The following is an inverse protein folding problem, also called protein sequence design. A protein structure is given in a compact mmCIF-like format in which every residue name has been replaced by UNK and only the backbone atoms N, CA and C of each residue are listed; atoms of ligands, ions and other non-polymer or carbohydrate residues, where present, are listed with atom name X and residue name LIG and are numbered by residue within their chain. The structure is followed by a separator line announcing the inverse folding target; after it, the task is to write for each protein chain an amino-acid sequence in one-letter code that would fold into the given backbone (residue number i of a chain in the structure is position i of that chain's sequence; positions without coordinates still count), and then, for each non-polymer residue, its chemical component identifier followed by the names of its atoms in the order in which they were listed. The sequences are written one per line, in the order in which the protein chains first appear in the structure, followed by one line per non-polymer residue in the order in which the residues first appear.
data_IF_464617272638
#
_entry.id   IF_464617272638
#
_cell.length_a   1.000
_cell.length_b   1.000
_cell.length_c   1.000
_cell.angle_alpha   90.00
_cell.angle_beta   90.00
_cell.angle_gamma   90.00
#
_symmetry.space_group_name_H-M   'P 1'
#
loop_
_entity.id
_entity.type
_entity.pdbx_description
1 polymer ?
#
# COMPACT_ATOMS: atom_id res chain seq x y z
N UNK A 1 -8.00 34.19 -9.65
CA UNK A 1 -9.75 32.93 -8.79
C UNK A 1 -8.90 31.69 -8.96
N UNK A 2 -8.27 31.02 -9.70
CA UNK A 2 -7.49 29.72 -9.58
C UNK A 2 -6.83 29.21 -8.45
N UNK A 3 -5.65 30.69 -8.45
CA UNK A 3 -4.96 30.23 -6.88
C UNK A 3 -5.95 30.52 -5.84
N UNK A 4 -6.59 31.06 -5.69
CA UNK A 4 -7.15 31.85 -4.43
C UNK A 4 -8.25 30.40 -4.33
N UNK A 5 -8.85 29.75 -4.84
CA UNK A 5 -9.80 28.14 -4.94
C UNK A 5 -8.15 27.24 -4.41
N UNK A 6 -7.30 26.96 -5.10
CA UNK A 6 -6.11 26.30 -4.67
C UNK A 6 -5.85 26.80 -3.04
N UNK A 7 -5.59 27.91 -2.66
CA UNK A 7 -5.08 28.24 -1.29
C UNK A 7 -6.22 27.74 -0.49
N UNK A 8 -7.34 28.30 -0.83
CA UNK A 8 -8.36 27.86 0.18
C UNK A 8 -8.91 26.27 0.13
N UNK A 9 -8.20 25.32 -0.77
CA UNK A 9 -8.26 23.98 -0.77
C UNK A 9 -7.11 23.35 0.15
N UNK A 10 -5.91 23.85 0.20
CA UNK A 10 -4.74 23.78 0.61
C UNK A 10 -5.08 23.78 1.95
N UNK A 11 -5.24 25.19 2.51
CA UNK A 11 -5.75 25.52 4.00
C UNK A 11 -6.55 24.45 4.87
N UNK A 12 -7.30 24.33 4.11
CA UNK A 12 -8.55 23.37 4.65
C UNK A 12 -8.27 22.06 4.58
N UNK A 13 -7.58 21.36 3.68
CA UNK A 13 -7.00 19.93 3.70
C UNK A 13 -5.65 19.32 4.34
N UNK A 14 -4.91 19.77 4.37
CA UNK A 14 -3.41 19.99 4.60
C UNK A 14 -3.30 19.00 5.58
N UNK A 15 -3.68 19.17 6.56
CA UNK A 15 -3.28 18.48 8.02
C UNK A 15 -3.73 17.17 7.56
N UNK A 16 -5.01 16.98 6.98
CA UNK A 16 -5.68 15.67 6.45
C UNK A 16 -4.39 14.47 5.61
N UNK A 17 -4.20 15.61 4.62
CA UNK A 17 -3.27 15.09 3.92
C UNK A 17 -1.95 14.79 4.25
N UNK A 18 -1.66 15.92 5.21
CA UNK A 18 -0.06 15.27 5.69
C UNK A 18 -0.48 14.10 6.77
N UNK A 19 -1.74 14.24 6.87
CA UNK A 19 -1.73 12.87 8.47
C UNK A 19 -1.91 11.62 7.74
N UNK A 20 -2.72 11.16 6.24
CA UNK A 20 -2.66 10.65 5.09
C UNK A 20 -1.01 10.14 5.29
N UNK A 21 -0.67 11.25 4.64
CA UNK A 21 0.74 10.70 4.42
C UNK A 21 1.49 9.71 4.94
N UNK A 22 1.87 10.55 6.57
CA UNK A 22 2.40 10.12 7.75
C UNK A 22 2.02 8.56 8.35
N UNK A 23 0.59 8.68 8.28
CA UNK A 23 -0.06 6.91 8.07
C UNK A 23 0.41 5.99 6.99
N UNK A 24 -0.15 6.64 5.96
CA UNK A 24 0.95 5.37 4.33
C UNK A 24 1.85 5.28 4.74
N UNK A 25 3.03 6.03 5.37
CA UNK A 25 4.66 6.43 4.65
C UNK A 25 4.77 4.91 6.16
N UNK A 26 4.12 5.12 7.81
CA UNK A 26 4.47 4.60 8.75
C UNK A 26 3.75 3.05 8.65
N UNK A 27 2.68 2.54 7.80
CA UNK A 27 2.81 1.19 7.31
C UNK A 27 3.48 0.62 6.67
N UNK A 28 4.59 1.24 6.04
CA UNK A 28 5.60 0.36 5.02
C UNK A 28 6.57 0.74 5.77
N UNK A 29 6.35 1.22 7.13
CA UNK A 29 7.81 1.26 7.72
C UNK A 29 7.80 -0.04 8.37
N UNK A 30 6.58 -0.07 9.05
CA UNK A 30 6.62 -1.09 10.07
C UNK A 30 6.86 -2.38 9.12
N UNK A 31 5.64 -2.37 7.66
CA UNK A 31 6.08 -3.47 6.99
C UNK A 31 7.76 -4.17 6.77
N UNK A 32 8.17 -2.73 6.28
CA UNK A 32 9.54 -3.26 5.93
C UNK A 32 10.64 -3.79 7.12
N UNK A 33 10.10 -3.05 8.30
CA UNK A 33 10.81 -3.35 9.37
C UNK A 33 10.46 -5.40 10.02
N UNK A 34 9.15 -5.74 9.79
CA UNK A 34 8.73 -7.04 10.08
C UNK A 34 9.21 -7.68 9.15
N UNK A 35 9.28 -7.43 7.69
CA UNK A 35 9.56 -8.74 6.68
C UNK A 35 11.83 -8.62 6.83
N UNK A 36 12.64 -7.84 7.57
CA UNK A 36 13.68 -7.65 7.74
C UNK A 36 13.88 -8.64 8.86
N UNK A 37 12.60 -8.55 9.65
CA UNK A 37 12.95 -9.65 11.04
C UNK A 37 12.68 -10.72 10.82
N UNK A 38 11.56 -11.25 10.04
CA UNK A 38 11.04 -12.29 9.79
C UNK A 38 12.60 -13.23 8.68
N UNK A 39 13.30 -12.23 7.89
CA UNK A 39 14.22 -12.22 6.89
C UNK A 39 15.83 -12.80 8.39
N UNK A 40 15.77 -12.29 9.12
CA UNK A 40 16.89 -12.38 9.89
C UNK A 40 16.52 -13.68 10.65
N UNK A 41 15.51 -14.06 10.88
CA UNK A 41 14.88 -15.07 11.41
C UNK A 41 15.29 -16.17 10.53
N UNK A 42 14.74 -16.35 9.49
CA UNK A 42 14.78 -17.82 8.65
C UNK A 42 16.36 -17.69 8.45
N UNK A 43 17.48 -16.93 8.22
CA UNK A 43 18.61 -16.31 8.12
C UNK A 43 19.23 -17.21 9.38
N UNK A 44 18.87 -16.73 10.51
CA UNK A 44 19.77 -17.25 11.70
C UNK A 44 18.80 -19.48 11.78
N UNK A 45 17.85 -19.58 11.43
CA UNK A 45 17.45 -21.03 11.38
C UNK A 45 18.19 -21.94 10.35
N UNK A 46 18.67 -21.47 9.10
CA UNK A 46 19.27 -21.87 8.16
C UNK A 46 20.83 -21.67 8.23
N UNK A 47 21.29 -21.42 9.23
CA UNK A 47 22.63 -21.02 9.83
C UNK A 47 23.14 -22.03 10.83
N UNK A 48 21.62 -22.38 11.67
CA UNK A 48 21.59 -23.26 12.52
C UNK A 48 22.61 -24.31 12.96
N UNK A 49 23.48 -24.69 13.82
CA UNK A 49 23.96 -26.15 13.88
C UNK A 49 22.79 -27.24 13.79
N UNK A 50 21.47 -26.74 14.22
CA UNK A 50 20.16 -28.24 14.30
C UNK A 50 20.27 -28.24 12.64
N UNK A 51 19.82 -27.24 11.72
CA UNK A 51 19.67 -27.29 10.63
C UNK A 51 20.51 -27.57 9.67
N UNK A 52 21.84 -26.98 10.07
CA UNK A 52 23.02 -27.73 9.48
C UNK A 52 23.26 -28.96 9.63
N UNK A 53 22.82 -29.80 10.82
CA UNK A 53 22.99 -31.16 11.15
C UNK A 53 21.82 -32.59 10.43
N UNK A 54 21.01 -31.53 10.22
CA UNK A 54 19.73 -31.90 9.78
C UNK A 54 19.69 -32.01 8.36
N UNK A 55 19.84 -31.00 7.76
CA UNK A 55 20.41 -31.02 5.77
C UNK A 55 21.35 -32.30 5.66
N UNK A 56 22.67 -32.35 6.58
CA UNK A 56 23.77 -33.19 6.45
C UNK A 56 22.92 -34.57 6.77
N UNK A 57 22.04 -35.17 7.35
CA UNK A 57 21.83 -36.04 7.69
C UNK A 57 20.80 -36.67 6.71
N UNK A 58 19.83 -35.63 6.05
CA UNK A 58 18.56 -35.90 5.76
C UNK A 58 18.49 -34.95 4.26
N UNK A 59 19.51 -34.67 3.01
CA UNK A 59 19.53 -33.67 2.09
C UNK A 59 18.13 -33.29 1.72
N UNK A 60 18.10 -34.63 1.31
CA UNK A 60 16.46 -35.38 0.38
C UNK A 60 15.11 -34.66 0.94
N UNK A 61 15.21 -34.27 2.20
CA UNK A 61 14.10 -33.05 2.55
C UNK A 61 13.50 -31.73 1.95
N UNK A 62 15.05 -31.55 1.72
CA UNK A 62 15.07 -29.70 1.19
C UNK A 62 15.37 -29.85 0.36
N UNK A 63 15.93 -30.76 -0.81
CA UNK A 63 15.70 -30.89 -2.28
C UNK A 63 14.96 -31.55 -2.65
N UNK A 64 13.87 -30.34 -3.46
CA UNK A 64 12.38 -30.65 -4.32
C UNK A 64 13.18 -30.98 -5.54
N UNK A 65 12.66 -32.25 -6.28
CA UNK A 65 12.81 -33.36 -7.47
C UNK A 65 12.09 -32.41 -8.42
N UNK A 66 12.31 -31.08 -8.28
CA UNK A 66 11.38 -30.19 -9.45
C UNK A 66 12.11 -29.96 -10.95
N UNK A 67 11.83 -30.68 -12.17
CA UNK A 67 12.70 -31.28 -13.01
C UNK A 67 13.67 -29.92 -13.97
N UNK A 68 13.35 -29.06 -13.63
CA UNK A 68 14.30 -27.73 -14.01
C UNK A 68 14.91 -26.31 -12.98
N UNK A 69 14.69 -26.72 -11.82
CA UNK A 69 15.41 -26.41 -10.56
C UNK A 69 16.41 -27.23 -10.15
N UNK A 70 16.14 -27.68 -9.70
CA UNK A 70 16.94 -29.46 -8.84
C UNK A 70 17.79 -29.63 -9.74
N UNK A 71 18.74 -28.81 -10.44
CA UNK A 71 20.08 -29.27 -10.80
C UNK A 71 20.88 -28.10 -9.92
N UNK A 72 20.62 -27.38 -9.34
CA UNK A 72 21.61 -26.51 -8.73
C UNK A 72 21.45 -26.46 -7.26
N UNK A 73 20.44 -27.05 -6.62
CA UNK A 73 20.42 -27.06 -5.09
C UNK A 73 21.58 -28.60 -4.45
N UNK A 74 22.25 -28.62 -4.74
CA UNK A 74 23.13 -30.19 -4.31
C UNK A 74 23.79 -29.96 -3.38
N UNK A 75 23.91 -28.20 -2.71
CA UNK A 75 24.81 -28.19 -1.42
C UNK A 75 24.17 -26.74 -0.57
N UNK A 76 24.40 -27.25 0.76
CA UNK A 76 23.91 -26.61 1.80
C UNK A 76 24.12 -25.04 1.52
N UNK A 77 25.00 -24.85 0.72
CA UNK A 77 25.75 -23.26 0.28
C UNK A 77 24.28 -22.65 -0.75
N UNK A 78 24.26 -23.58 -1.38
CA UNK A 78 23.33 -23.61 -2.55
C UNK A 78 21.97 -22.81 -2.14
N UNK A 79 21.43 -24.49 -1.40
CA UNK A 79 20.17 -24.01 -0.54
C UNK A 79 20.30 -23.13 0.42
N UNK A 80 21.29 -22.25 1.33
CA UNK A 80 21.12 -21.16 1.94
C UNK A 80 21.33 -19.79 1.26
N UNK A 81 21.93 -19.65 -0.10
CA UNK A 81 21.54 -19.01 -0.60
C UNK A 81 20.21 -18.74 -1.47
N UNK A 82 19.77 -20.33 -1.98
CA UNK A 82 18.57 -20.06 -2.42
C UNK A 82 17.20 -19.07 -1.76
N UNK A 83 16.91 -20.18 -0.52
CA UNK A 83 15.76 -19.70 0.58
C UNK A 83 16.38 -18.61 1.39
N UNK A 84 17.18 -17.90 1.32
CA UNK A 84 17.02 -16.50 1.91
C UNK A 84 17.41 -15.52 1.03
N UNK A 85 16.98 -15.99 -0.26
CA UNK A 85 16.60 -14.54 -1.04
C UNK A 85 15.84 -13.84 -0.72
N UNK A 86 15.33 -12.57 -0.62
CA UNK A 86 14.26 -11.78 -0.02
C UNK A 86 13.40 -11.60 -1.24
N UNK A 87 14.03 -11.82 -2.85
CA UNK A 87 12.97 -11.19 -3.52
C UNK A 87 13.58 -12.46 -4.36
N UNK A 88 12.73 -13.44 -4.21
CA UNK A 88 12.75 -14.61 -5.30
C UNK A 88 11.62 -14.60 -6.22
N UNK A 89 12.29 -15.01 -7.70
CA UNK A 89 10.93 -15.16 -8.69
C UNK A 89 10.41 -16.70 -8.69
N UNK A 90 9.30 -16.90 -7.83
CA UNK A 90 8.91 -18.02 -8.48
C UNK A 90 7.44 -17.91 -9.22
N UNK A 91 7.65 -18.80 -10.04
CA UNK A 91 6.89 -18.79 -11.40
C UNK A 91 5.23 -18.88 -10.86
N UNK A 92 4.83 -19.13 -9.84
CA UNK A 92 3.73 -18.63 -9.70
C UNK A 92 3.59 -17.21 -9.56
N UNK A 93 2.55 -16.46 -10.40
CA UNK A 93 2.26 -14.92 -10.60
C UNK A 93 1.15 -14.74 -9.65
N UNK A 94 1.18 -15.57 -8.47
CA UNK A 94 -0.37 -15.31 -7.24
C UNK A 94 0.25 -14.11 -7.14
N UNK A 95 -1.08 -13.22 -7.06
CA UNK A 95 -1.25 -11.92 -5.99
C UNK A 95 -1.29 -12.34 -4.89
N UNK A 96 -0.55 -12.94 -4.20
CA UNK A 96 -0.41 -13.48 -2.35
C UNK A 96 -0.89 -11.53 -1.80
N UNK A 97 -2.22 -11.72 -1.43
CA UNK A 97 -2.50 -10.51 -0.03
C UNK A 97 -2.32 -11.10 1.09
N UNK A 98 -1.16 -11.51 1.34
CA UNK A 98 -1.10 -12.38 2.58
C UNK A 98 -0.42 -11.76 4.06
N UNK A 99 -0.53 -9.98 3.61
CA UNK A 99 0.52 -9.32 4.85
C UNK A 99 -1.12 -8.79 5.45
N UNK A 100 -1.17 -8.27 6.75
CA UNK A 100 -1.75 -7.56 7.30
C UNK A 100 -1.32 -5.65 7.30
N UNK A 101 -0.40 -5.52 6.75
CA UNK A 101 0.18 -4.44 6.38
C UNK A 101 -0.61 -3.86 5.22
N UNK A 102 -1.23 -4.96 4.13
CA UNK A 102 -1.70 -4.54 2.85
C UNK A 102 -3.21 -4.84 3.18
N UNK A 103 -3.75 -5.04 4.16
CA UNK A 103 -5.06 -4.91 4.47
C UNK A 103 -5.22 -3.95 5.70
N UNK A 104 -4.35 -3.36 6.25
CA UNK A 104 -4.09 -1.89 6.74
C UNK A 104 -4.44 -0.72 5.91
N UNK A 105 -3.70 -0.97 4.85
CA UNK A 105 -3.33 -0.01 3.87
C UNK A 105 -4.75 0.21 3.08
N UNK A 106 -5.11 -0.76 2.24
CA UNK A 106 -6.45 -1.14 2.11
C UNK A 106 -7.89 -0.31 3.00
N UNK A 107 -7.83 -0.30 3.96
CA UNK A 107 -8.97 0.05 5.02
C UNK A 107 -8.40 1.75 5.52
N UNK A 108 -7.04 2.13 5.47
CA UNK A 108 -6.66 3.62 5.65
C UNK A 108 -7.56 4.55 3.98
N UNK A 109 -6.56 3.70 2.97
CA UNK A 109 -7.17 4.72 1.30
C UNK A 109 -9.03 4.60 1.23
N UNK A 110 -9.28 3.32 1.86
CA UNK A 110 -11.04 3.60 1.44
C UNK A 110 -11.49 4.08 2.18
N UNK A 111 -11.15 3.97 3.90
CA UNK A 111 -11.47 5.16 4.66
C UNK A 111 -11.25 6.70 3.90
N UNK A 112 -9.83 7.09 3.59
CA UNK A 112 -9.48 8.36 3.47
C UNK A 112 -10.94 8.57 1.87
N UNK A 113 -10.98 7.80 1.18
CA UNK A 113 -11.44 7.60 0.34
C UNK A 113 -12.97 7.83 0.59
N UNK A 114 -13.45 7.22 1.43
CA UNK A 114 -14.94 7.71 1.85
C UNK A 114 -15.10 9.35 2.63
N UNK A 115 -13.64 9.64 3.54
CA UNK A 115 -14.01 11.02 3.87
C UNK A 115 -13.74 12.33 3.63
N UNK A 116 -13.26 11.82 2.29
CA UNK A 116 -12.88 13.15 1.66
C UNK A 116 -14.02 13.57 1.15
N UNK A 117 -15.32 13.25 0.65
CA UNK A 117 -16.31 13.89 0.59
C UNK A 117 -17.36 14.03 1.67
N UNK A 118 -17.37 13.22 2.70
CA UNK A 118 -18.61 13.39 3.73
C UNK A 118 -17.70 14.42 5.15
N UNK A 119 -16.69 14.23 5.28
CA UNK A 119 -16.64 15.63 6.09
C UNK A 119 -16.76 16.77 5.50
N UNK A 120 -16.68 17.31 4.70
CA UNK A 120 -17.02 18.75 4.30
C UNK A 120 -18.72 19.07 4.32
N UNK A 121 -19.45 17.63 3.66
CA UNK A 121 -20.38 18.09 3.96
C UNK A 121 -21.33 18.01 5.54
N UNK A 122 -20.60 17.23 6.51
CA UNK A 122 -20.77 17.41 7.79
C UNK A 122 -20.60 18.72 8.48
N UNK A 123 -19.12 19.35 8.18
CA UNK A 123 -18.75 21.06 8.00
C UNK A 123 -19.83 22.04 7.68
N UNK A 124 -20.63 21.41 6.72
CA UNK A 124 -21.06 23.07 5.59
C UNK A 124 -20.13 23.27 4.67
N UNK A 125 -18.95 22.93 4.65
CA UNK A 125 -17.72 23.31 3.75
C UNK A 125 -18.09 23.51 2.37
N UNK A 126 -19.22 22.68 1.91
CA UNK A 126 -19.49 22.38 1.02
C UNK A 126 -20.33 23.77 0.19
N UNK A 127 -21.21 23.99 1.19
CA UNK A 127 -22.07 25.75 1.34
C UNK A 127 -21.22 26.46 0.76
N UNK A 128 -20.05 26.77 1.72
CA UNK A 128 -19.12 27.85 1.35
C UNK A 128 -18.30 27.61 -0.01
N UNK A 129 -17.85 26.49 -0.42
CA UNK A 129 -17.50 26.08 -1.47
C UNK A 129 -18.16 26.44 -2.76
N UNK A 130 -19.93 26.26 -2.63
CA UNK A 130 -20.71 26.66 -3.45
C UNK A 130 -21.30 27.87 -3.64
N UNK A 131 -20.21 28.82 -2.57
CA UNK A 131 -20.87 30.15 -3.01
C UNK A 131 -19.71 30.54 -3.81
N UNK A 132 -18.44 30.05 -3.73
CA UNK A 132 -17.91 30.81 -5.10
C UNK A 132 -18.19 30.82 -6.09
N UNK A 133 -17.69 31.96 -7.24
CA UNK A 133 -17.77 31.80 -8.61
C UNK A 133 -17.47 31.10 -9.15
N UNK A 134 -16.68 29.58 -8.91
CA UNK A 134 -16.22 28.66 -9.48
C UNK A 134 -17.15 27.28 -9.86
N UNK A 135 -17.16 27.20 -10.48
CA UNK A 135 -18.26 25.97 -11.15
C UNK A 135 -17.79 24.70 -10.29
N UNK A 136 -19.14 24.03 -10.07
CA UNK A 136 -19.17 22.79 -9.51
C UNK A 136 -18.01 22.01 -9.59
N UNK A 137 -18.32 21.59 -10.85
CA UNK A 137 -17.88 20.35 -11.50
C UNK A 137 -15.88 20.95 -11.17
N UNK A 138 -15.42 22.21 -11.62
CA UNK A 138 -14.18 22.75 -10.94
C UNK A 138 -14.05 21.96 -9.94
N UNK A 139 -14.40 22.52 -8.90
CA UNK A 139 -14.50 23.03 -7.41
C UNK A 139 -14.10 20.78 -6.99
N UNK A 140 -15.35 19.71 -7.50
CA UNK A 140 -15.18 18.37 -7.22
C UNK A 140 -14.02 17.92 -7.63
N UNK A 141 -14.02 17.97 -9.22
CA UNK A 141 -12.48 17.87 -10.03
C UNK A 141 -11.11 18.38 -9.42
N UNK A 142 -11.25 19.11 -8.85
CA UNK A 142 -9.79 19.99 -8.03
C UNK A 142 -9.72 19.26 -6.53
N UNK A 143 -10.72 18.58 -5.98
CA UNK A 143 -11.08 18.02 -4.49
C UNK A 143 -10.39 16.87 -4.67
N UNK A 144 -10.63 16.00 -5.79
CA UNK A 144 -10.48 14.60 -6.09
C UNK A 144 -9.13 14.56 -6.30
N UNK A 145 -7.87 15.68 -7.26
CA UNK A 145 -7.39 15.59 -7.80
C UNK A 145 -6.08 15.95 -6.41
N UNK A 146 -6.17 16.84 -5.56
CA UNK A 146 -5.44 16.65 -4.38
C UNK A 146 -5.58 15.56 -3.37
N UNK A 147 -6.94 14.84 -3.41
CA UNK A 147 -6.72 13.07 -2.82
C UNK A 147 -6.24 12.59 -3.59
N UNK A 148 -6.49 12.14 -4.84
CA UNK A 148 -5.70 11.50 -5.84
C UNK A 148 -4.08 11.36 -5.82
N UNK A 149 -3.69 12.95 -5.95
CA UNK A 149 -2.11 12.84 -5.97
C UNK A 149 -1.34 12.78 -4.30
N UNK A 150 -2.38 13.22 -3.31
CA UNK A 150 -1.93 12.51 -2.26
C UNK A 150 -1.40 11.05 -1.65
N UNK A 151 -2.54 10.45 -2.37
CA UNK A 151 -2.54 9.00 -2.11
C UNK A 151 -1.67 8.54 -3.16
N UNK A 152 -1.27 8.79 -4.37
CA UNK A 152 0.13 8.43 -5.48
C UNK A 152 1.02 8.65 -4.70
N UNK A 153 1.53 10.30 -4.37
CA UNK A 153 2.14 10.47 -4.16
C UNK A 153 3.09 9.77 -2.81
N UNK A 154 1.79 9.52 -1.55
CA UNK A 154 2.41 8.85 -0.42
C UNK A 154 2.88 7.05 -0.87
N UNK A 155 2.27 6.57 -1.59
CA UNK A 155 2.36 5.21 -2.20
C UNK A 155 4.11 5.23 -2.63
N UNK A 156 4.37 6.15 -3.50
CA UNK A 156 5.47 5.87 -3.96
C UNK A 156 6.81 6.32 -2.88
N UNK A 157 6.24 7.03 -2.55
CA UNK A 157 7.36 7.45 -0.98
C UNK A 157 7.38 6.37 -0.05
N UNK A 158 5.91 5.80 0.12
CA UNK A 158 5.85 4.64 1.31
C UNK A 158 6.75 3.39 0.55
N UNK A 159 6.38 2.97 -1.03
CA UNK A 159 7.33 1.93 -1.12
C UNK A 159 9.35 2.26 -1.27
N UNK A 160 9.34 3.53 -2.01
CA UNK A 160 10.54 3.51 -1.75
C UNK A 160 10.99 3.32 -0.11
N UNK A 161 10.76 4.07 0.83
CA UNK A 161 10.79 3.75 1.68
C UNK A 161 10.81 2.28 2.36
N UNK A 162 10.28 1.77 1.64
CA UNK A 162 10.17 0.18 2.19
C UNK A 162 11.34 -0.81 1.69
N UNK A 163 11.65 -0.42 0.22
CA UNK A 163 12.70 -0.81 -0.28
C UNK A 163 14.35 -0.17 0.56
N UNK A 164 14.19 0.95 1.01
CA UNK A 164 15.57 1.15 1.27
C UNK A 164 15.87 0.20 2.95
N UNK A 165 14.54 0.15 3.45
CA UNK A 165 14.40 -0.47 4.87
C UNK A 165 14.94 -2.10 4.27
N UNK A 166 14.50 -3.07 3.49
CA UNK A 166 14.98 -3.88 2.51
C UNK A 166 16.13 -4.07 2.57
N UNK A 167 17.04 -2.85 1.87
CA UNK A 167 18.37 -3.13 1.29
C UNK A 167 18.65 -3.01 2.18
N UNK A 168 18.91 -1.89 3.65
CA UNK A 168 19.99 -1.52 4.58
C UNK A 168 19.60 -2.59 5.28
N UNK A 169 18.72 -3.54 5.87
CA UNK A 169 18.43 -4.51 6.80
C UNK A 169 18.65 -5.81 6.45
N UNK A 170 18.64 -6.04 5.26
CA UNK A 170 19.14 -7.30 4.75
C UNK A 170 20.81 -7.34 4.00
N UNK A 171 22.18 -7.90 4.42
CA UNK A 171 23.31 -8.00 3.53
C UNK A 171 23.26 -8.59 1.91
N UNK A 172 23.97 -7.94 0.87
CA UNK A 172 24.29 -8.76 -0.17
C UNK A 172 24.77 -9.71 0.19
N UNK A 173 24.60 -11.35 -0.46
CA UNK A 173 24.01 -11.28 -1.94
C UNK A 173 22.28 -11.36 -1.68
N UNK A 174 21.58 -11.38 -0.71
CA UNK A 174 20.21 -11.82 -0.51
C UNK A 174 19.11 -11.13 -1.06
N UNK A 175 19.75 -9.57 -1.75
CA UNK A 175 19.08 -8.82 -1.98
C UNK A 175 18.83 -8.47 -3.76
N UNK A 176 18.03 -9.72 -4.66
CA UNK A 176 18.64 -9.41 -5.95
C UNK A 176 16.72 -9.09 -6.21
N UNK A 177 17.07 -7.64 -6.76
CA UNK A 177 15.90 -6.86 -7.27
C UNK A 177 15.79 -6.99 -8.76
N UNK A 178 15.00 -7.50 -9.31
CA UNK A 178 14.35 -7.54 -10.58
C UNK A 178 13.33 -6.53 -11.07
N UNK A 179 14.30 -5.33 -11.40
CA UNK A 179 13.36 -4.44 -11.29
C UNK A 179 12.37 -4.37 -12.61
N UNK A 180 12.56 -4.81 -13.88
CA UNK A 180 11.43 -5.24 -14.01
C UNK A 180 9.98 -6.00 -13.90
N UNK A 181 10.01 -7.32 -12.85
CA UNK A 181 9.24 -7.28 -12.49
C UNK A 181 8.05 -6.57 -11.45
N UNK A 182 9.14 -5.88 -10.28
CA UNK A 182 9.02 -4.59 -9.79
C UNK A 182 8.10 -3.88 -10.18
N UNK A 183 8.41 -2.85 -11.14
CA UNK A 183 7.68 -2.09 -11.91
C UNK A 183 6.36 -2.36 -12.33
N UNK A 184 6.45 -3.53 -12.86
CA UNK A 184 4.99 -4.04 -12.93
C UNK A 184 4.14 -4.11 -11.95
N UNK A 185 4.64 -4.93 -10.71
CA UNK A 185 3.88 -5.73 -9.69
C UNK A 185 3.23 -4.30 -8.87
N UNK A 186 4.42 -3.40 -8.90
CA UNK A 186 3.97 -1.80 -8.35
C UNK A 186 3.05 -1.20 -9.32
N UNK A 187 2.84 -1.04 -10.29
CA UNK A 187 2.61 -0.34 -11.56
C UNK A 187 0.74 -1.18 -10.94
N UNK A 188 0.86 -2.29 -10.83
CA UNK A 188 -0.49 -2.95 -10.50
C UNK A 188 -1.29 -3.14 -9.07
N UNK A 189 -0.62 -2.82 -8.16
CA UNK A 189 -0.82 -2.38 -7.54
C UNK A 189 -1.07 -1.16 -6.83
N UNK A 190 -0.55 0.30 -8.03
CA UNK A 190 -1.27 1.28 -7.31
C UNK A 190 -2.57 1.89 -8.13
N UNK A 191 -2.88 1.00 -9.38
CA UNK A 191 -4.02 1.05 -10.08
C UNK A 191 -5.04 0.08 -9.10
N UNK A 192 -4.96 -0.38 -8.41
CA UNK A 192 -6.25 -1.23 -7.92
C UNK A 192 -6.16 -0.33 -6.47
N UNK A 193 -4.72 -0.19 -5.42
CA UNK A 193 -5.19 0.82 -4.79
C UNK A 193 -5.88 2.24 -4.57
N UNK A 194 -5.61 2.88 -6.24
CA UNK A 194 -6.56 4.10 -6.56
C UNK A 194 -7.96 3.58 -6.86
N UNK A 195 -8.03 2.31 -7.52
CA UNK A 195 -9.49 1.99 -7.79
C UNK A 195 -10.41 2.18 -6.29
N UNK A 196 -9.61 1.23 -5.15
CA UNK A 196 -10.05 1.82 -4.19
C UNK A 196 -10.46 2.98 -3.63
N UNK A 197 -9.30 3.35 -3.95
CA UNK A 197 -9.85 5.21 -2.95
C UNK A 197 -10.87 5.76 -3.94
N UNK A 198 -11.10 5.24 -5.24
CA UNK A 198 -12.18 6.07 -5.95
C UNK A 198 -13.02 5.73 -5.29
N UNK A 199 -13.56 4.22 -5.07
CA UNK A 199 -14.72 3.47 -4.68
C UNK A 199 -15.31 4.17 -3.02
N UNK A 200 -14.04 4.17 -2.70
CA UNK A 200 -13.99 4.65 -1.57
C UNK A 200 -15.02 6.14 -1.41
N UNK A 201 -14.47 7.49 -2.43
CA UNK A 201 -15.07 8.52 -2.61
C UNK A 201 -16.46 8.59 -3.19
N UNK A 202 -16.88 7.68 -4.13
CA UNK A 202 -17.91 7.78 -4.79
C UNK A 202 -19.18 7.43 -3.29
N UNK A 203 -18.95 6.02 -2.73
CA UNK A 203 -19.60 5.94 -1.72
C UNK A 203 -19.50 6.91 -0.72
N UNK A 204 -18.31 7.34 -0.12
CA UNK A 204 -18.83 8.82 0.88
C UNK A 204 -19.60 10.05 -0.25
N UNK A 205 -19.58 9.83 -1.38
CA UNK A 205 -20.60 11.07 -1.94
C UNK A 205 -22.20 10.22 -1.69
N UNK A 206 -22.57 9.15 -1.80
CA UNK A 206 -23.72 8.88 -1.60
C UNK A 206 -24.05 8.98 -0.12
N UNK A 207 -23.28 8.15 0.69
CA UNK A 207 -23.57 8.58 2.06
C UNK A 207 -23.84 9.69 2.52
N UNK A 208 -23.19 10.63 2.17
CA UNK A 208 -23.17 11.86 2.53
C UNK A 208 -24.56 12.61 1.65
N UNK A 209 -25.51 12.10 0.54
CA UNK A 209 -27.18 12.43 0.52
C UNK A 209 -27.98 12.16 1.04
N UNK A 210 -27.55 11.02 1.67
CA UNK A 210 -28.66 10.33 2.80
C UNK A 210 -29.34 11.70 4.25
N UNK A 211 -28.61 12.23 4.34
CA UNK A 211 -29.05 13.19 5.37
C UNK A 211 -29.80 14.48 4.95
N UNK A 212 -29.71 14.70 4.10
CA UNK A 212 -30.22 15.63 3.36
C UNK A 212 -31.91 15.10 2.23
N UNK A 213 -31.73 13.75 2.13
CA UNK A 213 -33.01 13.43 1.80
C UNK A 213 -34.27 12.71 2.92
N UNK A 214 -33.79 12.49 4.32
CA UNK A 214 -34.56 11.79 5.18
C UNK A 214 -35.14 13.13 5.76
N UNK A 215 -34.71 14.23 6.11
CA UNK A 215 -35.96 15.08 6.38
C UNK A 215 -37.25 15.29 5.47
N UNK A 216 -37.40 14.46 3.77
CA UNK A 216 -38.46 15.00 3.36
C UNK A 216 -39.38 13.63 3.15
N UNK A 217 -39.58 12.95 4.38
CA UNK A 217 -40.56 11.60 4.59
C UNK A 217 -41.01 12.19 5.76
N UNK A 218 -41.40 13.75 6.12
CA UNK A 218 -42.18 13.80 7.29
C UNK A 218 -42.51 15.08 7.35
N UNK A 219 -43.14 15.29 6.53
CA UNK A 219 -43.91 17.16 6.05
C UNK A 219 -45.03 16.08 4.34
N UNK A 220 -46.15 15.64 5.47
CA UNK A 220 -47.14 15.10 4.93
C UNK A 220 -48.28 14.28 5.96
N UNK A 221 -48.44 15.22 6.97
CA UNK A 221 -50.14 14.66 7.39
C UNK A 221 -50.88 15.83 7.93
#
# INVERSE_FOLDING_TARGET
MQKQLMKIMQLRYWKYLVGLFVILVGIQVIGGNSAVNVWKRIYKTNHSKIFIKSFKEHPEYYIQNDSSAAKTTKTLKTYQVRENQFFRNTDSGSFEIDSMTTVAMVLVIFGAGLMTFTIDRRTNFDTFLFSLTSSRRRIYWTKLLYGIGTVLGSLIISHFVYYLIIKVGIKAPYVQLNITNLVQHEIGQLVLILGIYIIGCLIGLVIGELPTLAPMSRIRT
#
